data_IF_436013243253
#
_entry.id   IF_436013243253
#
_cell.length_a   1.000
_cell.length_b   1.000
_cell.length_c   1.000
_cell.angle_alpha   90.00
_cell.angle_beta   90.00
_cell.angle_gamma   90.00
#
_symmetry.space_group_name_H-M   'P 1'
#
loop_
_entity.id
_entity.type
_entity.pdbx_description
1 polymer ?
#
# COMPACT_ATOMS: atom_id res chain seq x y z
N UNK A 1 -3.17 0.72 -11.24
CA UNK A 1 -1.55 -0.15 -10.84
C UNK A 1 -2.14 -1.65 -11.34
N UNK A 2 -1.59 -2.08 -12.00
CA UNK A 2 -2.00 -3.44 -12.68
C UNK A 2 -1.61 -4.70 -11.24
N UNK A 3 -2.84 -5.49 -11.54
CA UNK A 3 -2.72 -6.52 -10.28
C UNK A 3 -3.13 -6.35 -8.66
N UNK A 4 -3.93 -5.63 -8.62
CA UNK A 4 -4.08 -4.93 -7.54
C UNK A 4 -5.75 -5.52 -7.39
N UNK A 5 -6.30 -5.92 -8.75
CA UNK A 5 -7.46 -6.88 -8.59
C UNK A 5 -7.43 -8.02 -8.06
N UNK A 6 -6.24 -8.62 -7.54
CA UNK A 6 -6.21 -9.54 -7.08
C UNK A 6 -6.41 -9.47 -5.75
N UNK A 7 -6.12 -8.39 -4.92
CA UNK A 7 -6.14 -8.40 -3.35
C UNK A 7 -7.16 -8.93 -2.76
N UNK A 8 -7.18 -9.93 -1.99
CA UNK A 8 -8.38 -10.56 -1.00
C UNK A 8 -8.38 -9.34 0.63
N UNK A 9 -9.37 -9.93 1.05
CA UNK A 9 -9.58 -9.21 2.52
C UNK A 9 -9.14 -10.33 3.31
N UNK A 10 -7.69 -9.56 4.39
CA UNK A 10 -6.68 -10.12 4.85
C UNK A 10 -5.30 -10.21 4.42
N UNK A 11 -5.23 -9.71 2.89
CA UNK A 11 -3.79 -9.54 2.94
C UNK A 11 -2.82 -8.52 3.00
N UNK A 12 -1.53 -8.86 4.00
CA UNK A 12 -0.70 -7.93 3.76
C UNK A 12 -0.12 -7.22 3.02
N UNK A 13 -0.31 -5.93 3.46
CA UNK A 13 0.37 -4.40 2.48
C UNK A 13 1.32 -3.82 3.01
N UNK A 14 2.60 -3.81 2.33
CA UNK A 14 3.70 -3.12 2.57
C UNK A 14 3.83 -1.72 2.18
N UNK A 15 3.42 -0.82 3.06
CA UNK A 15 3.43 0.12 2.25
C UNK A 15 4.81 0.71 1.85
N UNK A 16 5.26 1.40 0.70
CA UNK A 16 6.33 1.83 -0.15
C UNK A 16 5.87 3.36 -0.77
N UNK A 17 6.91 4.43 0.01
CA UNK A 17 7.06 5.42 -0.83
C UNK A 17 8.07 6.04 -1.26
N UNK A 18 7.78 6.24 -3.16
CA UNK A 18 8.34 6.73 -3.85
C UNK A 18 9.39 7.86 -3.60
N UNK A 19 10.23 8.43 -4.17
CA UNK A 19 11.20 9.10 -4.65
C UNK A 19 10.67 11.00 -4.29
N UNK A 20 11.10 11.90 -3.33
CA UNK A 20 10.18 12.88 -3.20
C UNK A 20 10.97 14.01 -4.25
N UNK A 21 11.83 13.03 -5.38
CA UNK A 21 12.84 13.85 -6.47
C UNK A 21 13.98 14.95 -5.98
N UNK A 22 14.27 15.13 -4.73
CA UNK A 22 15.53 15.69 -3.81
C UNK A 22 16.64 14.78 -4.29
N UNK A 23 16.59 13.94 -5.08
CA UNK A 23 17.88 12.93 -5.02
C UNK A 23 17.68 11.49 -5.43
N UNK A 24 18.98 10.92 -5.18
CA UNK A 24 18.69 9.51 -5.97
C UNK A 24 17.32 8.58 -5.31
N UNK A 25 16.47 7.80 -5.97
CA UNK A 25 15.45 7.37 -5.16
C UNK A 25 15.86 5.79 -4.64
N UNK A 26 17.30 5.46 -5.26
CA UNK A 26 17.74 4.49 -4.41
C UNK A 26 18.08 4.74 -2.91
N UNK A 27 17.90 6.22 -2.25
CA UNK A 27 18.35 6.34 -1.51
C UNK A 27 17.51 7.24 -0.13
N UNK A 28 15.93 7.36 -1.48
CA UNK A 28 15.35 8.58 -0.78
C UNK A 28 13.59 7.48 -0.81
N UNK A 29 13.64 6.98 -1.75
CA UNK A 29 12.18 5.79 -1.54
C UNK A 29 12.31 4.67 -0.28
N UNK A 30 11.02 4.48 0.38
CA UNK A 30 11.14 3.76 1.69
C UNK A 30 9.93 2.70 1.66
N UNK A 31 10.32 2.24 2.31
CA UNK A 31 9.12 0.76 2.78
C UNK A 31 9.06 1.01 4.09
N UNK A 32 7.77 1.35 4.85
CA UNK A 32 7.47 2.58 6.31
C UNK A 32 6.57 1.43 6.89
N UNK A 33 5.53 0.55 6.62
CA UNK A 33 4.72 -0.03 7.12
C UNK A 33 4.16 -0.87 6.61
N UNK A 34 3.22 -1.73 7.70
CA UNK A 34 2.09 -2.75 7.52
C UNK A 34 0.83 -2.46 7.79
N UNK A 35 -0.12 -2.65 6.58
CA UNK A 35 -1.09 -2.67 7.06
C UNK A 35 -2.18 -4.06 6.26
N UNK A 36 -3.33 -4.09 6.90
CA UNK A 36 -4.09 -4.89 6.35
C UNK A 36 -4.86 -4.89 5.30
N UNK A 37 -5.62 -5.50 4.29
CA UNK A 37 -6.93 -4.84 3.63
C UNK A 37 -8.05 -5.40 4.72
N UNK A 38 -8.76 -4.63 4.49
CA UNK A 38 -10.54 -5.09 5.46
C UNK A 38 -10.99 -4.92 3.86
N UNK A 39 -11.15 -4.22 3.07
CA UNK A 39 -11.99 -4.31 1.57
C UNK A 39 -11.51 -3.79 0.68
N UNK A 40 -12.05 -4.28 -0.50
CA UNK A 40 -11.60 -3.72 -2.09
C UNK A 40 -12.58 -3.89 -2.83
N UNK A 41 -12.63 -2.39 -3.73
CA UNK A 41 -13.86 -2.22 -4.39
C UNK A 41 -13.53 -1.23 -5.57
N UNK A 42 -13.73 -1.57 -6.60
CA UNK A 42 -13.62 -0.78 -8.02
C UNK A 42 -14.55 0.20 -7.43
N UNK A 43 -13.77 1.17 -7.93
CA UNK A 43 -14.58 3.02 -8.05
C UNK A 43 -16.59 2.61 -9.07
N UNK A 44 -15.54 2.15 -10.33
CA UNK A 44 -17.39 1.60 -10.96
C UNK A 44 -18.39 0.62 -10.12
N UNK A 45 -18.05 0.23 -9.27
CA UNK A 45 -18.98 -0.61 -8.55
C UNK A 45 -20.12 0.21 -7.14
N UNK A 46 -19.55 1.34 -7.34
CA UNK A 46 -20.75 2.27 -6.45
C UNK A 46 -21.69 2.81 -7.52
N UNK A 47 -22.77 2.88 -7.22
CA UNK A 47 -24.11 3.29 -8.13
C UNK A 47 -24.01 4.85 -8.01
N UNK A 48 -23.77 5.44 -6.78
CA UNK A 48 -24.26 6.65 -6.48
C UNK A 48 -22.52 7.37 -5.94
N UNK A 49 -22.16 8.48 -6.11
CA UNK A 49 -21.45 9.40 -5.32
C UNK A 49 -21.46 9.27 -3.78
N UNK A 50 -22.54 9.18 -3.06
CA UNK A 50 -23.19 9.82 -1.68
C UNK A 50 -22.68 7.65 -1.59
N UNK A 51 -22.82 7.04 -2.05
CA UNK A 51 -22.62 5.32 -1.74
C UNK A 51 -20.82 5.22 -1.55
N UNK A 52 -20.19 6.01 -2.78
CA UNK A 52 -18.91 5.78 -2.61
C UNK A 52 -18.07 6.64 -1.39
N UNK A 53 -18.77 8.08 -1.32
CA UNK A 53 -18.67 9.12 -0.39
C UNK A 53 -18.73 8.13 1.08
N UNK A 54 -19.58 7.27 1.44
CA UNK A 54 -20.74 6.81 2.67
C UNK A 54 -18.94 5.50 2.84
N UNK A 55 -18.27 4.65 1.95
CA UNK A 55 -17.52 3.54 1.81
C UNK A 55 -16.34 4.24 2.33
N UNK A 56 -16.04 5.44 1.93
CA UNK A 56 -14.84 5.94 2.21
C UNK A 56 -14.80 6.09 3.61
N UNK A 57 -16.32 7.15 4.04
CA UNK A 57 -16.37 6.94 5.74
C UNK A 57 -15.49 8.30 5.48
N UNK A 58 -15.54 8.38 7.07
CA UNK A 58 -14.46 9.99 7.86
C UNK A 58 -13.24 9.21 7.87
N UNK A 59 -12.42 8.35 7.89
CA UNK A 59 -11.00 8.10 7.61
C UNK A 59 -10.09 8.45 6.02
N UNK A 60 -10.99 8.90 5.44
CA UNK A 60 -10.40 9.36 4.45
C UNK A 60 -9.52 10.79 4.54
N UNK A 61 -8.36 10.72 3.72
CA UNK A 61 -7.38 12.05 3.65
C UNK A 61 -8.03 13.10 2.39
N UNK A 62 -8.91 12.51 2.24
CA UNK A 62 -9.68 13.47 0.37
C UNK A 62 -10.68 13.75 0.92
N UNK A 63 -10.74 15.51 0.69
CA UNK A 63 -11.70 16.38 0.70
C UNK A 63 -13.09 15.68 0.24
N UNK A 64 -14.03 16.04 0.12
CA UNK A 64 -15.39 15.90 -0.55
C UNK A 64 -14.96 16.02 -2.07
N UNK A 65 -14.68 17.63 -2.39
CA UNK A 65 -14.27 17.99 -3.62
C UNK A 65 -13.45 16.94 -3.96
N UNK A 66 -11.96 16.49 -3.88
CA UNK A 66 -11.50 15.34 -4.26
C UNK A 66 -12.11 14.30 -4.20
N UNK A 67 -13.07 13.79 -3.66
CA UNK A 67 -13.45 12.45 -3.49
C UNK A 67 -14.58 12.51 -5.05
N UNK A 68 -15.41 13.51 -4.81
CA UNK A 68 -16.19 13.56 -6.21
C UNK A 68 -15.56 13.26 -7.62
N UNK A 69 -14.40 14.22 -7.17
CA UNK A 69 -13.54 14.37 -9.11
C UNK A 69 -13.40 12.87 -9.35
N UNK A 70 -12.69 12.30 -8.25
CA UNK A 70 -12.00 10.60 -8.38
C UNK A 70 -13.51 9.79 -8.98
N UNK A 71 -14.76 10.21 -8.40
CA UNK A 71 -15.37 9.45 -8.22
C UNK A 71 -16.29 9.60 -10.34
N UNK A 72 -15.96 10.84 -10.56
CA UNK A 72 -16.87 11.61 -11.72
C UNK A 72 -15.80 10.79 -13.16
N UNK A 73 -14.45 10.77 -12.57
CA UNK A 73 -13.24 10.36 -13.35
C UNK A 73 -13.35 8.79 -13.65
N UNK A 74 -13.76 8.44 -12.38
CA UNK A 74 -13.48 6.79 -12.29
C UNK A 74 -12.03 6.66 -12.15
N UNK A 75 -11.15 7.41 -11.65
CA UNK A 75 -9.97 7.34 -11.55
C UNK A 75 -9.32 7.91 -10.28
N UNK A 76 -8.31 7.42 -9.15
CA UNK A 76 -8.36 5.92 -9.59
C UNK A 76 -9.43 5.23 -8.97
N UNK A 77 -8.85 3.82 -10.17
CA UNK A 77 -10.59 2.77 -10.07
C UNK A 77 -10.34 2.01 -8.94
N UNK A 78 -9.15 1.77 -7.90
CA UNK A 78 -9.06 0.92 -6.56
C UNK A 78 -9.08 1.86 -5.82
N UNK A 79 -10.42 1.54 -4.50
CA UNK A 79 -10.88 1.53 -3.73
C UNK A 79 -10.78 0.82 -2.37
N UNK A 80 -9.53 0.71 -1.44
CA UNK A 80 -9.67 0.21 -0.34
C UNK A 80 -9.55 0.79 0.74
N UNK A 81 -10.09 -0.14 1.73
CA UNK A 81 -9.59 0.51 3.22
C UNK A 81 -9.00 -0.85 3.96
N UNK A 82 -8.05 -0.08 4.68
CA UNK A 82 -6.80 -0.40 5.28
C UNK A 82 -7.13 -0.33 7.04
N UNK A 83 -6.54 -1.94 7.88
CA UNK A 83 -6.20 -1.43 8.83
C UNK A 83 -4.53 -0.84 8.95
N UNK A 84 -4.57 -0.10 9.47
CA UNK A 84 -2.89 0.04 10.01
C UNK A 84 -2.31 -0.67 10.88
N UNK A 85 -1.83 -1.74 10.94
CA UNK A 85 -1.14 -2.34 12.06
C UNK A 85 0.21 -2.31 12.88
N UNK A 86 1.11 -1.17 12.05
CA UNK A 86 2.20 -0.96 12.61
C UNK A 86 3.50 -0.43 11.64
N UNK A 87 4.10 0.63 11.96
CA UNK A 87 5.44 1.40 11.45
C UNK A 87 6.00 0.22 11.20
N UNK A 88 7.17 0.22 10.07
CA UNK A 88 8.71 -0.16 10.51
C UNK A 88 9.54 0.22 11.42
N UNK A 89 10.20 -0.28 12.46
CA UNK A 89 11.38 0.27 13.70
C UNK A 89 11.85 1.53 13.09
N UNK A 90 12.64 0.59 11.36
CA UNK A 90 13.78 1.18 10.56
C UNK A 90 12.70 1.37 9.36
N UNK A 91 13.24 2.58 8.86
CA UNK A 91 12.69 2.51 7.05
C UNK A 91 13.59 2.22 6.79
N UNK A 92 13.16 1.39 5.76
CA UNK A 92 14.31 0.54 4.37
C UNK A 92 14.14 1.37 3.20
N UNK A 93 15.28 1.97 3.24
CA UNK A 93 15.60 2.83 1.73
C UNK A 93 15.53 1.56 0.32
N UNK A 94 15.17 2.25 -0.49
CA UNK A 94 15.29 1.43 -1.60
C UNK A 94 16.83 0.12 -1.90
N UNK A 95 17.64 1.06 -1.79
CA UNK A 95 18.89 0.07 -2.12
C UNK A 95 18.80 -1.32 -0.71
N UNK A 96 18.97 -0.90 -0.03
CA UNK A 96 18.38 -2.23 1.08
C UNK A 96 17.06 -3.06 0.95
N UNK A 97 16.39 -2.28 0.89
CA UNK A 97 15.07 -3.27 -0.23
C UNK A 97 15.36 -4.58 -1.23
N UNK A 98 15.89 -3.35 -1.85
CA UNK A 98 16.47 -4.21 -3.34
C UNK A 98 17.83 -5.65 -2.93
N UNK A 99 18.70 -5.08 -1.75
CA UNK A 99 19.78 -6.34 -1.42
C UNK A 99 18.62 -7.23 -0.53
N UNK A 100 17.73 -6.66 0.04
CA UNK A 100 17.18 -7.98 1.07
C UNK A 100 16.32 -8.71 0.29
N UNK A 101 15.47 -8.02 -1.13
CA UNK A 101 14.69 -9.31 -1.84
C UNK A 101 15.89 -9.78 -2.94
N UNK A 102 16.45 -9.48 -2.90
CA UNK A 102 17.65 -10.25 -3.95
C UNK A 102 17.15 -10.16 -5.29
N UNK A 103 16.58 -9.36 -5.50
CA UNK A 103 16.07 -8.94 -7.15
C UNK A 103 15.88 -7.53 -7.45
N UNK A 104 15.45 -7.03 -8.66
CA UNK A 104 14.68 -5.59 -8.94
C UNK A 104 13.15 -6.08 -9.75
N UNK A 105 12.19 -5.52 -9.06
CA UNK A 105 11.15 -5.92 -9.52
C UNK A 105 10.96 -5.48 -10.93
N UNK A 106 9.85 -5.66 -11.58
CA UNK A 106 10.07 -5.28 -12.98
C UNK A 106 9.53 -4.25 -12.94
N UNK A 107 8.11 -4.13 -12.27
CA UNK A 107 7.15 -3.20 -11.99
C UNK A 107 6.82 -2.88 -10.39
N UNK A 108 7.06 -1.43 -10.22
CA UNK A 108 7.20 -0.97 -9.11
C UNK A 108 5.96 -0.58 -8.23
N UNK A 109 5.02 -0.34 -9.20
CA UNK A 109 3.49 0.41 -8.94
C UNK A 109 3.19 -0.30 -7.55
N UNK A 110 2.96 -1.87 -8.03
CA UNK A 110 2.18 -2.65 -7.06
C UNK A 110 2.68 -4.18 -7.60
N UNK A 111 2.83 -5.11 -7.09
CA UNK A 111 3.44 -6.86 -6.78
C UNK A 111 3.59 -7.27 -5.40
N UNK A 112 3.29 -8.99 -6.01
CA UNK A 112 3.10 -9.58 -4.70
C UNK A 112 4.97 -10.18 -4.44
N UNK A 113 5.09 -9.74 -3.13
CA UNK A 113 6.29 -10.65 -2.52
C UNK A 113 6.01 -11.85 -1.67
N UNK A 114 6.86 -13.11 -1.68
CA UNK A 114 6.84 -13.83 -1.33
C UNK A 114 6.97 -13.91 0.12
N UNK A 115 6.01 -14.77 0.68
CA UNK A 115 6.53 -15.12 2.72
C UNK A 115 7.93 -14.87 2.60
N UNK A 116 8.32 -15.75 2.24
CA UNK A 116 10.36 -15.39 2.53
C UNK A 116 10.70 -13.87 2.65
N UNK A 117 10.28 -13.60 1.56
CA UNK A 117 10.81 -11.69 1.30
C UNK A 117 10.06 -10.83 1.71
N UNK A 118 8.76 -11.34 2.14
CA UNK A 118 8.00 -10.13 3.02
C UNK A 118 8.15 -10.22 4.78
N UNK A 119 8.74 -11.48 5.14
CA UNK A 119 9.38 -11.87 6.26
C UNK A 119 10.74 -11.56 6.35
N UNK A 120 11.77 -11.23 5.33
CA UNK A 120 12.87 -10.61 5.21
C UNK A 120 13.19 -8.99 5.44
N UNK A 121 11.86 -8.61 4.98
CA UNK A 121 11.47 -7.57 5.01
C UNK A 121 11.29 -6.72 6.48
N UNK A 122 10.32 -7.45 7.00
CA UNK A 122 9.92 -7.41 8.30
C UNK A 122 10.94 -7.35 9.10
N UNK A 123 12.27 -8.44 8.93
CA UNK A 123 13.11 -8.42 9.80
C UNK A 123 14.42 -6.88 9.51
N UNK A 124 14.54 -6.90 8.46
CA UNK A 124 15.56 -5.67 8.22
C UNK A 124 14.71 -4.36 8.66
N UNK A 125 13.31 -4.34 9.02
CA UNK A 125 12.28 -3.27 9.12
C UNK A 125 12.69 -2.95 10.82
N UNK A 126 13.42 -3.96 11.36
CA UNK A 126 13.36 -3.99 13.06
C UNK A 126 11.81 -4.25 13.74
N UNK A 127 11.25 -4.85 12.75
CA UNK A 127 9.54 -5.42 13.23
C UNK A 127 10.21 -6.41 14.61
N UNK A 128 9.08 -6.14 15.71
CA UNK A 128 9.20 -7.19 16.32
C UNK A 128 8.33 -8.50 16.03
N UNK A 129 9.05 -9.50 16.23
CA UNK A 129 7.94 -11.24 15.75
C UNK A 129 6.88 -11.43 16.32
N UNK A 130 6.74 -10.66 17.80
CA UNK A 130 5.23 -10.43 18.49
C UNK A 130 3.99 -10.00 17.37
N UNK A 131 4.44 -8.91 16.40
CA UNK A 131 3.73 -8.51 15.72
C UNK A 131 2.82 -9.62 14.46
N UNK A 132 3.57 -10.58 14.11
CA UNK A 132 3.37 -11.64 13.14
C UNK A 132 2.54 -12.45 13.80
N UNK A 133 1.57 -12.70 13.69
CA UNK A 133 0.86 -14.24 13.99
C UNK A 133 0.49 -14.74 12.94
N UNK A 134 0.82 -16.13 12.84
CA UNK A 134 1.06 -17.10 11.74
C UNK A 134 -0.41 -17.77 11.80
#
# INVERSE_FOLDING_TARGET
MKGMEFLQPGDNILIYRTSDGLGPAKYRSVATSVCTLQEYKNIREFPSYNEFKSYCGGASIFSDEELQAYYRKGYPPHVIKLTYNFPLRKRIIRDELLNVLGYTPSYSGFFTLSDVHFKAVLSAGKVNENFIVD
#
